data_IF_622556931577
#
_entry.id   IF_622556931577
#
_cell.length_a   1.000
_cell.length_b   1.000
_cell.length_c   1.000
_cell.angle_alpha   90.00
_cell.angle_beta   90.00
_cell.angle_gamma   90.00
#
_symmetry.space_group_name_H-M   'P 1'
#
loop_
_entity.id
_entity.type
_entity.pdbx_description
1 polymer ?
#
# COMPACT_ATOMS: atom_id res chain seq x y z
N UNK A 1 -15.83 25.37 19.67
CA UNK A 1 -16.59 26.00 20.17
C UNK A 1 -17.56 25.55 18.99
N UNK A 2 -17.43 26.11 17.51
CA UNK A 2 -18.37 26.29 16.14
C UNK A 2 -18.67 24.40 16.06
N UNK A 3 -17.83 23.99 16.68
CA UNK A 3 -17.71 22.14 16.39
C UNK A 3 -19.73 21.70 17.43
N UNK A 4 -19.68 22.17 18.42
CA UNK A 4 -20.64 22.42 19.34
C UNK A 4 -21.55 22.64 19.25
N UNK A 5 -21.90 23.76 18.69
CA UNK A 5 -22.82 25.06 18.15
C UNK A 5 -23.29 23.98 16.90
N UNK A 6 -22.95 23.33 15.97
CA UNK A 6 -23.63 22.43 15.00
C UNK A 6 -24.55 21.58 15.86
N UNK A 7 -24.51 21.05 16.97
CA UNK A 7 -25.64 20.53 17.22
C UNK A 7 -24.93 18.89 17.43
N UNK A 8 -23.83 18.39 16.38
CA UNK A 8 -23.47 17.24 16.49
C UNK A 8 -23.50 16.28 17.49
N UNK A 9 -23.18 16.72 18.76
CA UNK A 9 -22.72 15.90 20.21
C UNK A 9 -24.10 15.88 20.58
N UNK A 10 -24.93 16.39 20.04
CA UNK A 10 -26.48 15.82 20.70
C UNK A 10 -27.29 14.77 19.42
N UNK A 11 -26.58 14.59 18.82
CA UNK A 11 -27.20 13.63 17.60
C UNK A 11 -25.86 12.36 17.77
N UNK A 12 -24.83 12.26 18.15
CA UNK A 12 -23.62 11.33 17.92
C UNK A 12 -23.86 10.44 19.56
N UNK A 13 -23.75 11.24 20.43
CA UNK A 13 -23.28 10.89 22.18
C UNK A 13 -24.73 9.92 22.56
N UNK A 14 -26.07 9.76 21.89
CA UNK A 14 -27.39 8.70 22.38
C UNK A 14 -26.67 7.97 21.77
N UNK A 15 -26.58 8.12 20.12
CA UNK A 15 -25.74 6.33 19.20
C UNK A 15 -24.94 5.57 20.19
N UNK A 16 -24.01 6.41 20.46
CA UNK A 16 -22.85 5.85 21.01
C UNK A 16 -23.43 5.18 22.61
N UNK A 17 -23.59 6.05 23.40
CA UNK A 17 -23.89 5.48 24.47
C UNK A 17 -25.00 4.85 24.58
N UNK A 18 -26.17 3.93 23.55
CA UNK A 18 -27.15 3.07 23.48
C UNK A 18 -26.38 1.57 23.27
N UNK A 19 -25.30 1.72 22.26
CA UNK A 19 -24.62 0.71 21.84
C UNK A 19 -23.67 0.09 22.75
N UNK A 20 -23.12 1.24 23.24
CA UNK A 20 -21.68 0.65 24.03
C UNK A 20 -21.92 0.94 25.80
N UNK A 21 -23.05 1.52 26.11
CA UNK A 21 -23.59 1.85 27.98
C UNK A 21 -22.45 2.65 28.54
N UNK A 22 -21.52 3.35 27.45
CA UNK A 22 -20.56 4.58 28.12
C UNK A 22 -21.57 5.67 28.02
N UNK A 23 -21.66 6.89 28.86
CA UNK A 23 -21.90 8.19 28.93
C UNK A 23 -20.67 9.11 28.27
N UNK A 24 -20.90 10.21 27.68
CA UNK A 24 -19.90 11.15 27.42
C UNK A 24 -20.33 12.02 27.68
N UNK A 25 -19.28 12.92 28.32
CA UNK A 25 -20.04 14.54 28.63
C UNK A 25 -19.02 15.39 27.64
N UNK A 26 -19.33 16.49 27.12
CA UNK A 26 -18.43 17.77 26.84
C UNK A 26 -17.74 18.39 28.03
N UNK A 27 -16.82 18.62 27.93
CA UNK A 27 -16.02 19.34 28.98
C UNK A 27 -15.00 20.01 28.47
N UNK A 28 -14.26 20.68 29.16
CA UNK A 28 -13.06 21.98 28.70
C UNK A 28 -12.08 21.60 28.39
N UNK A 29 -10.94 21.64 27.65
CA UNK A 29 -10.18 21.03 26.97
C UNK A 29 -8.97 20.69 27.77
N UNK A 30 -9.09 21.11 28.95
CA UNK A 30 -7.85 20.65 30.17
C UNK A 30 -8.25 19.08 30.88
N UNK A 31 -9.52 19.02 30.72
CA UNK A 31 -10.34 17.76 31.26
C UNK A 31 -10.67 16.84 30.27
N UNK A 32 -10.96 16.87 29.10
CA UNK A 32 -11.22 15.92 27.94
C UNK A 32 -10.11 14.88 28.22
N UNK A 33 -10.36 14.04 27.83
CA UNK A 33 -10.02 12.86 27.64
C UNK A 33 -9.85 11.89 25.98
N UNK A 34 -10.22 13.02 25.12
CA UNK A 34 -10.68 12.71 23.71
C UNK A 34 -10.75 14.40 23.41
N UNK A 35 -10.21 14.64 22.56
CA UNK A 35 -10.27 15.61 21.86
C UNK A 35 -10.68 15.74 20.27
N UNK A 36 -11.25 16.76 19.83
CA UNK A 36 -11.54 16.92 18.20
C UNK A 36 -11.24 18.14 17.96
N UNK A 37 -10.28 18.46 16.82
CA UNK A 37 -9.73 19.56 16.62
C UNK A 37 -8.88 19.38 14.99
N UNK A 38 -7.59 19.94 14.70
CA UNK A 38 -6.53 19.71 13.51
C UNK A 38 -5.74 18.93 13.84
N UNK A 39 -5.64 18.24 14.55
CA UNK A 39 -4.64 17.51 14.62
C UNK A 39 -5.17 15.60 15.50
N UNK A 40 -4.96 14.54 14.97
CA UNK A 40 -4.48 13.43 15.32
C UNK A 40 -5.31 12.50 14.44
N UNK A 41 -6.04 11.72 14.13
CA UNK A 41 -6.75 10.98 14.23
C UNK A 41 -7.90 11.42 12.65
N UNK A 42 -7.79 11.60 11.69
CA UNK A 42 -8.80 12.45 10.91
C UNK A 42 -10.14 11.43 10.68
N UNK A 43 -11.28 11.96 11.48
CA UNK A 43 -12.45 10.83 11.41
C UNK A 43 -13.87 11.34 10.58
N UNK A 44 -13.90 12.92 10.23
CA UNK A 44 -14.71 13.66 9.39
C UNK A 44 -14.29 14.92 9.36
N UNK A 45 -15.08 15.45 7.92
CA UNK A 45 -14.42 17.13 7.46
C UNK A 45 -16.10 17.78 7.56
N UNK A 46 -16.21 19.28 7.24
CA UNK A 46 -17.00 19.74 7.50
C UNK A 46 -16.48 21.31 8.48
N UNK A 47 -17.59 22.30 8.39
CA UNK A 47 -17.26 23.49 8.30
C UNK A 47 -16.02 24.50 8.43
N UNK A 48 -15.49 24.00 6.58
CA UNK A 48 -13.89 24.50 6.11
C UNK A 48 -12.86 23.35 7.11
N UNK A 49 -12.71 22.89 7.81
CA UNK A 49 -11.42 21.79 8.41
C UNK A 49 -12.15 20.37 8.07
N UNK A 50 -11.07 19.69 7.82
CA UNK A 50 -10.40 18.02 8.64
C UNK A 50 -10.60 18.18 10.06
N UNK A 51 -12.15 17.27 10.75
CA UNK A 51 -11.95 17.24 11.87
C UNK A 51 -10.80 15.63 12.44
N UNK A 52 -9.54 15.96 13.53
CA UNK A 52 -8.87 14.72 13.67
C UNK A 52 -9.64 14.54 15.26
N UNK A 53 -9.31 13.43 15.45
CA UNK A 53 -9.60 12.94 16.89
C UNK A 53 -8.53 12.18 17.94
N UNK A 54 -8.00 13.14 18.95
CA UNK A 54 -7.01 12.86 19.56
C UNK A 54 -6.61 12.55 21.08
N UNK A 55 -7.07 11.33 21.46
CA UNK A 55 -7.09 10.87 22.79
C UNK A 55 -5.76 11.13 23.86
N UNK A 56 -5.87 11.58 25.34
CA UNK A 56 -4.49 11.71 26.08
C UNK A 56 -3.91 10.44 25.73
N UNK A 57 -2.61 10.56 26.08
CA UNK A 57 -1.21 9.79 25.31
C UNK A 57 -2.24 8.65 26.63
N UNK A 58 -2.47 8.31 28.08
CA UNK A 58 -3.05 7.22 28.42
C UNK A 58 -4.27 7.60 28.91
N UNK A 59 -5.54 6.86 27.23
CA UNK A 59 -6.83 7.58 27.59
C UNK A 59 -7.30 6.56 28.42
N UNK A 60 -8.69 6.22 29.05
CA UNK A 60 -9.51 5.14 30.30
C UNK A 60 -10.12 4.55 28.82
N UNK A 61 -10.18 3.39 29.30
CA UNK A 61 -10.77 2.20 28.22
C UNK A 61 -12.35 2.72 27.60
N UNK A 62 -12.91 3.79 28.40
CA UNK A 62 -14.08 4.47 27.53
C UNK A 62 -13.86 5.41 27.00
N UNK A 63 -12.79 6.35 27.20
CA UNK A 63 -12.35 7.19 26.02
C UNK A 63 -11.92 6.80 24.82
N UNK A 64 -10.82 5.13 25.11
CA UNK A 64 -10.68 4.69 23.82
C UNK A 64 -11.57 4.31 22.93
N UNK A 65 -12.47 3.40 23.98
CA UNK A 65 -13.90 2.94 23.30
C UNK A 65 -14.35 3.85 22.11
N UNK A 66 -14.63 5.49 23.00
CA UNK A 66 -15.60 6.38 22.08
C UNK A 66 -14.05 6.57 21.14
N UNK A 67 -13.07 6.47 21.06
CA UNK A 67 -12.34 7.20 20.32
C UNK A 67 -12.49 5.73 18.88
N UNK A 68 -12.22 4.64 18.90
CA UNK A 68 -12.63 3.93 18.07
C UNK A 68 -13.97 3.87 17.25
N UNK A 69 -15.05 3.87 18.28
CA UNK A 69 -16.45 4.34 17.24
C UNK A 69 -16.25 5.23 16.58
N UNK A 70 -15.83 6.41 16.75
CA UNK A 70 -15.84 7.49 16.13
C UNK A 70 -15.13 7.67 14.97
N UNK A 71 -13.97 6.97 15.47
CA UNK A 71 -12.81 6.54 13.62
C UNK A 71 -12.88 5.25 12.96
N UNK A 72 -14.12 4.66 13.50
CA UNK A 72 -14.82 3.30 12.68
C UNK A 72 -15.30 4.26 11.85
N UNK A 73 -16.32 2.28 10.95
CA UNK A 73 -17.09 2.68 10.05
C UNK A 73 -18.50 3.15 10.87
N UNK A 74 -18.82 2.46 11.64
CA UNK A 74 -20.26 3.26 12.61
C UNK A 74 -20.41 4.58 12.69
N UNK A 75 -18.93 4.98 13.63
CA UNK A 75 -18.61 6.50 13.89
C UNK A 75 -19.50 7.41 12.62
N UNK A 76 -18.41 7.01 11.77
CA UNK A 76 -18.53 7.74 10.28
C UNK A 76 -19.56 7.82 9.66
N UNK A 77 -20.46 6.30 9.49
CA UNK A 77 -21.98 6.29 8.95
C UNK A 77 -23.14 7.69 9.67
N UNK A 78 -22.80 7.54 11.21
CA UNK A 78 -23.22 8.39 12.02
C UNK A 78 -23.39 9.87 11.64
N UNK A 79 -21.88 9.87 11.85
CA UNK A 79 -21.77 11.54 11.55
C UNK A 79 -22.27 11.98 10.36
N UNK A 80 -21.82 11.14 9.45
CA UNK A 80 -22.27 11.65 8.03
C UNK A 80 -23.59 12.02 7.44
N UNK A 81 -24.62 11.04 8.12
CA UNK A 81 -26.01 10.82 8.65
C UNK A 81 -26.44 12.22 8.87
N UNK A 82 -25.70 12.92 9.80
CA UNK A 82 -25.92 14.21 10.37
C UNK A 82 -26.60 15.27 9.10
N UNK A 83 -27.59 15.56 9.31
CA UNK A 83 -28.36 16.40 7.79
C UNK A 83 -29.54 17.58 8.74
N UNK A 84 -29.20 18.27 10.02
CA UNK A 84 -29.94 18.82 10.61
C UNK A 84 -31.00 19.88 9.41
N UNK A 85 -30.69 20.27 8.13
CA UNK A 85 -31.08 21.08 7.45
C UNK A 85 -31.93 20.31 6.25
N UNK A 86 -31.26 18.96 6.34
CA UNK A 86 -31.99 18.39 5.33
C UNK A 86 -30.89 17.78 4.13
N UNK A 87 -29.49 18.44 4.15
CA UNK A 87 -28.19 18.04 3.27
C UNK A 87 -27.49 17.92 4.91
N UNK A 88 -26.01 16.55 4.32
CA UNK A 88 -25.48 16.24 5.22
C UNK A 88 -23.97 17.66 5.61
N UNK A 89 -24.10 17.25 7.12
CA UNK A 89 -22.91 18.73 7.26
C UNK A 89 -21.83 18.37 7.32
N UNK A 90 -21.56 16.77 7.23
CA UNK A 90 -20.26 16.43 7.74
C UNK A 90 -20.44 15.15 6.13
N UNK A 91 -18.83 14.84 5.67
CA UNK A 91 -18.52 14.00 5.07
C UNK A 91 -17.09 12.96 5.49
N UNK A 92 -17.11 11.85 5.08
CA UNK A 92 -15.82 11.28 5.62
C UNK A 92 -14.47 12.31 4.82
N UNK A 93 -13.25 12.19 5.76
CA UNK A 93 -12.25 12.88 5.19
C UNK A 93 -12.00 11.95 3.60
N UNK A 94 -11.26 12.90 3.20
CA UNK A 94 -10.52 12.28 1.85
C UNK A 94 -9.53 12.06 1.96
N UNK A 95 -9.10 10.60 2.73
CA UNK A 95 -7.59 10.26 3.02
C UNK A 95 -7.39 9.86 1.54
N UNK A 96 -6.15 11.39 1.43
CA UNK A 96 -5.15 11.37 0.06
C UNK A 96 -5.05 9.77 0.69
N UNK A 97 -4.85 8.59 0.05
CA UNK A 97 -3.76 7.69 0.15
C UNK A 97 -2.28 8.36 -0.43
N UNK A 98 -1.79 8.47 0.59
CA UNK A 98 -0.41 8.89 0.52
C UNK A 98 0.26 7.33 0.23
N UNK A 99 0.68 7.32 -1.15
CA UNK A 99 1.20 6.36 -1.93
C UNK A 99 2.48 6.70 -0.74
N UNK A 100 2.65 5.45 -0.33
CA UNK A 100 4.03 5.05 0.50
C UNK A 100 5.25 5.32 -0.91
N UNK A 101 6.11 6.31 -1.42
CA UNK A 101 7.18 7.21 -1.79
C UNK A 101 8.38 5.44 -1.91
N UNK A 102 7.42 5.03 -3.82
CA UNK A 102 7.79 3.81 -3.96
C UNK A 102 9.58 3.34 -3.54
N UNK A 103 10.08 2.59 -3.22
CA UNK A 103 11.32 2.17 -2.66
C UNK A 103 12.30 3.00 -3.96
N UNK A 104 13.02 3.60 -3.50
CA UNK A 104 13.87 4.32 -4.57
C UNK A 104 14.92 3.10 -4.77
N UNK A 105 15.52 2.87 -6.05
CA UNK A 105 16.47 1.63 -6.21
C UNK A 105 17.57 2.54 -6.70
N UNK A 106 18.74 2.73 -6.23
CA UNK A 106 19.55 3.35 -6.87
C UNK A 106 20.49 3.00 -8.02
N UNK A 107 20.07 1.70 -8.68
CA UNK A 107 20.70 1.43 -9.80
C UNK A 107 20.61 1.87 -10.72
N UNK A 108 21.14 1.62 -11.82
CA UNK A 108 21.13 2.37 -13.67
C UNK A 108 20.14 1.60 -14.04
N UNK A 109 19.05 2.24 -14.25
CA UNK A 109 17.87 1.67 -14.16
C UNK A 109 18.01 1.36 -16.24
N UNK A 110 18.83 2.39 -16.98
CA UNK A 110 19.37 2.01 -18.22
C UNK A 110 20.17 0.75 -18.57
N UNK A 111 20.95 0.64 -17.74
CA UNK A 111 22.20 -0.50 -17.86
C UNK A 111 21.12 -1.63 -17.24
N UNK A 112 19.88 -1.65 -16.22
CA UNK A 112 19.17 -2.92 -16.23
C UNK A 112 18.18 -3.15 -17.09
N UNK A 113 17.72 -2.20 -18.41
CA UNK A 113 16.61 -2.62 -18.90
C UNK A 113 17.74 -3.30 -20.41
N UNK A 114 19.06 -2.89 -20.38
CA UNK A 114 20.36 -3.15 -21.14
C UNK A 114 20.21 -4.82 -21.16
N UNK A 115 20.75 -4.88 -19.47
CA UNK A 115 21.09 -5.94 -19.04
C UNK A 115 19.73 -6.97 -19.14
N UNK A 116 18.06 -6.89 -18.73
CA UNK A 116 16.87 -7.90 -18.91
C UNK A 116 16.60 -7.94 -20.04
N UNK A 117 17.08 -7.16 -21.48
CA UNK A 117 17.14 -7.10 -22.88
C UNK A 117 17.78 -8.74 -22.70
N UNK A 118 18.85 -8.76 -22.49
CA UNK A 118 19.97 -9.32 -23.21
C UNK A 118 19.94 -10.77 -22.28
N UNK A 119 19.58 -10.58 -21.23
CA UNK A 119 19.69 -12.01 -20.48
C UNK A 119 18.78 -12.95 -20.48
N UNK A 120 16.83 -11.91 -20.14
CA UNK A 120 15.98 -12.61 -20.12
C UNK A 120 14.69 -12.36 -20.54
N UNK A 121 14.92 -11.53 -22.27
CA UNK A 121 14.13 -11.74 -23.69
C UNK A 121 14.09 -12.80 -24.02
N UNK A 122 14.71 -13.71 -23.73
CA UNK A 122 14.28 -15.27 -24.34
C UNK A 122 13.30 -15.64 -23.56
N UNK A 123 12.65 -15.67 -22.57
CA UNK A 123 11.77 -16.54 -22.08
C UNK A 123 10.49 -15.05 -21.69
N UNK A 124 10.97 -13.85 -20.96
CA UNK A 124 10.00 -13.03 -20.55
C UNK A 124 10.01 -11.65 -21.47
N UNK A 125 8.57 -10.85 -21.85
CA UNK A 125 8.20 -10.20 -22.49
C UNK A 125 9.06 -8.82 -21.38
N UNK A 126 10.25 -8.75 -21.80
CA UNK A 126 10.74 -7.01 -20.93
C UNK A 126 9.91 -5.83 -21.35
N UNK A 127 9.82 -5.80 -22.69
CA UNK A 127 9.14 -3.92 -22.73
C UNK A 127 8.70 -3.99 -23.78
N UNK A 128 7.93 -2.86 -24.24
CA UNK A 128 7.04 -3.17 -25.43
C UNK A 128 7.47 -3.52 -26.80
N UNK A 129 8.97 -3.39 -27.19
CA UNK A 129 9.50 -4.10 -28.70
C UNK A 129 9.61 -5.46 -28.16
N UNK A 130 9.74 -6.34 -26.82
CA UNK A 130 10.05 -7.80 -27.04
C UNK A 130 8.54 -8.26 -26.35
N UNK A 131 7.27 -7.03 -26.72
CA UNK A 131 6.05 -7.81 -26.35
C UNK A 131 5.46 -9.15 -27.04
N UNK A 132 5.19 -10.08 -27.15
CA UNK A 132 4.86 -11.35 -27.70
C UNK A 132 6.35 -11.89 -27.83
N UNK A 133 7.34 -11.39 -27.79
CA UNK A 133 8.86 -12.29 -27.57
C UNK A 133 9.26 -12.81 -26.56
N UNK A 134 9.26 -14.33 -26.02
CA UNK A 134 9.21 -15.42 -24.79
C UNK A 134 8.43 -16.04 -25.00
N UNK A 135 8.45 -16.64 -23.94
CA UNK A 135 7.17 -18.02 -24.04
C UNK A 135 6.01 -17.67 -23.30
N UNK A 136 4.98 -18.05 -24.12
CA UNK A 136 3.52 -17.68 -23.79
C UNK A 136 2.94 -18.22 -22.59
N UNK A 137 3.46 -18.75 -21.98
CA UNK A 137 2.87 -19.32 -20.71
C UNK A 137 4.12 -18.46 -19.21
N UNK A 138 5.14 -18.10 -19.75
CA UNK A 138 5.91 -17.01 -18.85
C UNK A 138 5.25 -15.60 -18.87
N UNK A 139 5.34 -15.09 -17.41
CA UNK A 139 4.66 -13.66 -17.58
C UNK A 139 5.35 -12.91 -17.83
N UNK A 140 5.45 -11.06 -18.73
CA UNK A 140 5.85 -10.35 -19.19
C UNK A 140 6.29 -9.54 -17.42
N UNK A 141 7.34 -8.73 -17.88
CA UNK A 141 7.86 -8.04 -16.51
C UNK A 141 6.89 -7.08 -15.92
N UNK A 142 5.88 -6.33 -17.08
CA UNK A 142 5.02 -5.43 -16.86
C UNK A 142 3.93 -6.36 -15.74
N UNK A 143 3.43 -7.75 -16.27
CA UNK A 143 2.21 -8.22 -15.31
C UNK A 143 3.60 -8.25 -14.15
N UNK A 144 4.08 -9.37 -14.07
CA UNK A 144 4.83 -9.46 -12.75
C UNK A 144 4.85 -7.98 -11.77
N UNK A 145 5.91 -7.04 -12.52
CA UNK A 145 5.50 -5.62 -11.96
C UNK A 145 4.21 -5.53 -11.10
N UNK A 146 2.97 -6.07 -11.36
CA UNK A 146 2.00 -5.45 -11.17
C UNK A 146 1.58 -6.33 -9.87
N UNK A 147 2.36 -6.85 -9.39
CA UNK A 147 1.78 -8.10 -8.44
C UNK A 147 2.52 -7.64 -7.22
N UNK A 148 1.89 -7.60 -5.79
CA UNK A 148 2.54 -7.69 -4.62
C UNK A 148 3.45 -7.51 -4.01
N UNK A 149 3.42 -9.10 -4.41
CA UNK A 149 5.12 -9.54 -4.18
C UNK A 149 6.23 -9.05 -5.38
N UNK A 150 5.96 -8.43 -6.12
CA UNK A 150 7.24 -8.35 -7.72
C UNK A 150 8.91 -7.94 -7.03
N UNK A 151 8.86 -7.34 -5.99
CA UNK A 151 10.39 -6.86 -5.58
C UNK A 151 10.72 -8.30 -5.02
N UNK A 152 9.98 -9.21 -4.27
CA UNK A 152 10.78 -10.42 -3.92
C UNK A 152 11.40 -11.13 -5.18
N UNK A 153 10.41 -11.29 -6.47
CA UNK A 153 10.18 -12.05 -7.36
C UNK A 153 11.30 -11.83 -8.28
N UNK A 154 11.44 -10.44 -8.24
CA UNK A 154 12.88 -9.68 -8.84
C UNK A 154 14.22 -10.23 -8.70
N UNK A 155 14.31 -9.60 -7.30
CA UNK A 155 15.56 -10.17 -6.24
C UNK A 155 15.76 -11.50 -6.29
N UNK A 156 14.77 -12.27 -5.68
CA UNK A 156 15.05 -13.63 -5.77
C UNK A 156 15.07 -14.72 -7.01
N UNK A 157 15.12 -13.71 -8.13
CA UNK A 157 14.35 -14.61 -9.04
C UNK A 157 15.31 -16.11 -9.75
N UNK A 158 16.48 -15.71 -9.27
CA UNK A 158 17.75 -16.70 -9.56
C UNK A 158 17.49 -18.28 -8.51
N UNK A 159 16.28 -17.93 -7.29
CA UNK A 159 16.36 -18.83 -6.76
C UNK A 159 14.99 -19.19 -6.89
N UNK A 160 13.63 -19.03 -7.99
CA UNK A 160 12.55 -19.23 -8.16
C UNK A 160 12.50 -20.35 -9.52
N UNK A 161 12.29 -21.45 -9.28
CA UNK A 161 11.82 -22.04 -10.72
C UNK A 161 11.25 -21.65 -11.80
N UNK A 162 11.61 -21.55 -13.21
CA UNK A 162 13.08 -22.58 -13.50
C UNK A 162 14.21 -22.17 -13.67
N UNK A 163 14.86 -20.84 -12.62
CA UNK A 163 15.95 -20.40 -13.01
C UNK A 163 16.83 -20.96 -12.20
N UNK A 164 17.30 -21.58 -11.36
CA UNK A 164 18.45 -22.05 -10.45
C UNK A 164 18.98 -23.12 -11.23
N UNK A 165 18.36 -23.40 -12.87
CA UNK A 165 19.19 -24.67 -13.29
C UNK A 165 19.97 -24.09 -14.23
N UNK A 166 20.02 -22.39 -14.64
CA UNK A 166 20.55 -21.65 -15.74
C UNK A 166 20.78 -20.50 -15.40
N UNK A 167 20.49 -20.05 -13.72
CA UNK A 167 20.95 -18.74 -13.89
C UNK A 167 22.49 -18.83 -12.36
N UNK A 168 23.54 -18.00 -12.79
CA UNK A 168 24.46 -17.44 -11.79
C UNK A 168 24.53 -16.28 -11.79
N UNK A 169 24.00 -15.79 -10.54
CA UNK A 169 24.63 -14.85 -10.06
C UNK A 169 26.07 -14.57 -9.17
N UNK A 170 26.58 -13.64 -9.98
CA UNK A 170 28.43 -13.75 -9.75
C UNK A 170 28.39 -13.66 -7.53
N UNK A 171 29.56 -14.54 -7.49
CA UNK A 171 30.23 -14.45 -5.69
C UNK A 171 28.64 -14.71 -4.89
N UNK A 172 27.45 -14.81 -5.89
CA UNK A 172 26.33 -15.62 -4.92
C UNK A 172 25.75 -16.88 -4.77
N UNK A 173 25.98 -17.59 -5.81
CA UNK A 173 25.61 -18.85 -6.67
C UNK A 173 26.84 -19.72 -6.46
N UNK A 174 26.54 -20.42 -6.25
CA UNK A 174 27.55 -21.63 -6.86
C UNK A 174 27.73 -21.91 -8.25
N UNK A 175 28.62 -22.39 -8.89
CA UNK A 175 28.56 -22.98 -10.26
C UNK A 175 27.87 -23.96 -10.30
N UNK A 176 27.82 -24.64 -11.56
CA UNK A 176 26.75 -26.15 -11.58
C UNK A 176 27.56 -27.13 -12.03
N UNK A 177 27.07 -28.08 -11.27
CA UNK A 177 27.72 -29.00 -11.15
C UNK A 177 28.26 -30.00 -11.94
N UNK A 178 29.13 -30.33 -12.45
CA UNK A 178 29.45 -31.04 -13.80
C UNK A 178 28.76 -32.14 -14.61
N UNK A 179 28.59 -32.83 -13.64
CA UNK A 179 27.27 -33.95 -13.54
C UNK A 179 25.97 -32.98 -13.73
N UNK A 180 25.67 -31.90 -13.77
CA UNK A 180 24.50 -31.57 -13.89
C UNK A 180 24.58 -29.84 -14.64
N UNK A 181 25.13 -29.70 -15.75
CA UNK A 181 25.77 -28.26 -16.70
C UNK A 181 24.07 -28.22 -16.34
N UNK A 182 23.92 -26.64 -16.71
CA UNK A 182 22.75 -25.85 -17.60
C UNK A 182 22.10 -26.38 -18.42
N UNK A 183 20.79 -26.37 -18.73
CA UNK A 183 20.49 -27.25 -19.68
C UNK A 183 20.31 -25.94 -21.03
N UNK A 184 20.51 -24.84 -20.87
CA UNK A 184 20.73 -23.55 -21.91
C UNK A 184 21.87 -22.79 -21.92
N UNK A 185 22.23 -21.94 -22.43
CA UNK A 185 22.87 -20.73 -22.42
C UNK A 185 22.68 -20.22 -21.08
N UNK A 186 23.48 -20.05 -19.99
CA UNK A 186 23.28 -19.11 -18.42
C UNK A 186 23.21 -18.49 -18.87
N UNK A 187 22.01 -17.64 -18.13
CA UNK A 187 22.15 -15.81 -17.50
C UNK A 187 22.99 -16.19 -16.50
N UNK A 188 23.86 -15.03 -16.67
CA UNK A 188 24.87 -14.49 -15.69
C UNK A 188 24.65 -13.14 -15.59
N UNK A 189 24.63 -12.47 -14.03
CA UNK A 189 24.32 -11.35 -13.23
C UNK A 189 25.32 -10.86 -12.11
N UNK A 190 25.95 -9.69 -12.72
CA UNK A 190 26.65 -8.97 -11.25
C UNK A 190 25.64 -8.76 -10.32
N UNK A 191 25.79 -8.57 -8.91
CA UNK A 191 25.35 -7.83 -8.14
C UNK A 191 24.60 -6.55 -8.40
N UNK A 192 25.59 -5.57 -9.00
CA UNK A 192 25.30 -4.83 -9.32
C UNK A 192 23.93 -4.55 -10.66
N UNK A 193 23.99 -5.41 -11.68
CA UNK A 193 23.09 -5.89 -12.73
C UNK A 193 21.96 -6.09 -12.17
N UNK A 194 22.06 -7.03 -11.58
CA UNK A 194 21.15 -7.08 -10.60
C UNK A 194 20.32 -5.98 -9.89
N UNK A 195 20.87 -5.04 -9.14
CA UNK A 195 20.29 -3.71 -8.71
C UNK A 195 20.02 -3.17 -9.99
N UNK A 196 20.54 -2.77 -10.85
CA UNK A 196 20.52 -2.25 -11.93
C UNK A 196 18.89 -2.73 -12.57
N UNK A 197 18.77 -4.17 -12.84
CA UNK A 197 17.50 -4.64 -13.05
C UNK A 197 16.37 -4.46 -12.07
N UNK A 198 16.29 -4.40 -11.00
CA UNK A 198 15.67 -3.78 -9.85
C UNK A 198 14.90 -2.57 -9.89
N UNK A 199 16.05 -1.43 -10.17
CA UNK A 199 16.01 0.11 -10.96
C UNK A 199 15.49 0.19 -11.52
N UNK A 200 15.42 -0.65 -13.07
CA UNK A 200 14.24 -0.53 -13.92
C UNK A 200 13.31 -1.41 -13.64
N UNK A 201 12.94 -2.11 -13.51
CA UNK A 201 11.57 -2.91 -12.81
C UNK A 201 10.71 -1.97 -12.03
N UNK A 202 11.52 -1.47 -10.99
CA UNK A 202 10.46 0.09 -10.24
C UNK A 202 10.02 0.90 -11.08
N UNK A 203 10.67 1.38 -12.18
CA UNK A 203 10.44 2.76 -12.79
C UNK A 203 9.29 1.95 -14.12
N UNK A 204 9.32 0.71 -14.25
CA UNK A 204 8.34 0.38 -15.11
C UNK A 204 6.69 1.00 -14.81
N UNK A 205 6.20 0.80 -15.85
CA UNK A 205 4.72 1.00 -15.62
C UNK A 205 4.39 -0.32 -15.39
N UNK A 206 3.20 -0.64 -14.27
CA UNK A 206 2.51 -2.12 -14.33
C UNK A 206 1.64 -2.49 -15.91
N UNK A 207 1.64 -3.82 -16.03
CA UNK A 207 0.46 -3.90 -16.78
C UNK A 207 -1.12 -3.84 -16.19
N UNK A 208 -1.73 -2.72 -16.84
CA UNK A 208 -3.12 -3.04 -16.88
C UNK A 208 -4.06 -4.21 -16.90
N UNK A 209 -4.30 -5.32 -15.93
CA UNK A 209 -4.84 -6.28 -16.09
C UNK A 209 -6.26 -5.93 -15.80
N UNK A 210 -7.27 -5.09 -16.08
CA UNK A 210 -8.70 -4.45 -15.44
C UNK A 210 -8.71 -5.11 -14.20
N UNK A 211 -8.80 -6.52 -13.87
CA UNK A 211 -8.88 -6.90 -12.17
C UNK A 211 -7.80 -7.34 -11.57
N UNK A 212 -7.97 -7.39 -10.22
CA UNK A 212 -6.78 -7.92 -9.41
C UNK A 212 -6.13 -9.41 -10.05
N UNK A 213 -5.34 -9.71 -9.96
CA UNK A 213 -4.70 -11.38 -10.45
C UNK A 213 -5.35 -12.17 -9.24
N UNK A 214 -6.15 -13.34 -9.41
CA UNK A 214 -6.63 -14.19 -8.62
C UNK A 214 -5.81 -15.43 -9.34
N UNK A 215 -4.92 -15.99 -7.99
CA UNK A 215 -4.25 -17.06 -7.79
C UNK A 215 -4.72 -18.42 -7.93
N UNK A 216 -4.20 -18.76 -8.42
CA UNK A 216 -5.05 -20.56 -8.78
C UNK A 216 -3.71 -21.24 -8.01
#
# INVERSE_FOLDING_TARGET
>A
EALVETGIFTYILPRFTLKTRVRVDLVSEGEAEVQLGPEGQPVFEGLGQVWHLAPRVTPSENAARFAEWLGGEVGGRTVTAYAPEGVALFRLPEIAEQAEAAPVYEGDARLGHEVSRAQCARCHGVDRATRGAGIGSTPSFAVLRGMPDWELRFAGFYTLNPHPAFTIIDEVTEPFPEERPSPIVPIRLSLEELDAMLAYVAAMEAADLGAPLTHQ
#
